data_IF_256133693984
#
_entry.id   IF_256133693984
#
_cell.length_a   1.000
_cell.length_b   1.000
_cell.length_c   1.000
_cell.angle_alpha   90.00
_cell.angle_beta   90.00
_cell.angle_gamma   90.00
#
_symmetry.space_group_name_H-M   'P 1'
#
loop_
_entity.id
_entity.type
_entity.pdbx_description
1 polymer ?
#
# COMPACT_ATOMS: atom_id res chain seq x y z
N UNK A 1 -4.47 2.26 12.04
CA UNK A 1 -3.44 3.11 11.06
C UNK A 1 -2.30 3.06 12.05
N UNK A 2 -2.01 1.63 12.46
CA UNK A 2 -0.80 2.19 13.70
C UNK A 2 0.51 1.63 14.30
N UNK A 3 0.37 1.01 12.52
CA UNK A 3 1.73 0.01 12.28
C UNK A 3 2.42 0.51 11.20
N UNK A 4 2.20 1.32 11.26
CA UNK A 4 3.60 1.73 9.32
C UNK A 4 4.16 3.30 10.01
N UNK A 5 3.67 3.83 11.62
CA UNK A 5 4.49 4.38 12.17
C UNK A 5 5.96 3.95 12.71
N UNK A 6 5.69 3.13 13.58
CA UNK A 6 6.31 2.52 14.13
C UNK A 6 8.03 1.07 14.06
N UNK A 7 7.79 1.12 12.55
CA UNK A 7 9.02 0.12 11.90
C UNK A 7 9.40 0.50 11.09
N UNK A 8 10.49 0.28 11.09
CA UNK A 8 11.14 0.28 9.38
C UNK A 8 10.62 -0.35 8.72
N UNK A 9 9.40 0.25 7.40
CA UNK A 9 8.65 -0.64 6.70
C UNK A 9 10.40 -0.93 5.71
N UNK A 10 9.78 -1.84 5.36
CA UNK A 10 10.69 -2.49 3.93
C UNK A 10 10.23 -2.94 2.44
N UNK A 11 10.72 -2.96 1.57
CA UNK A 11 10.08 -3.31 0.44
C UNK A 11 9.18 -4.14 0.32
N UNK A 12 9.55 -5.04 0.45
CA UNK A 12 9.03 -6.34 1.31
C UNK A 12 7.09 -6.09 1.92
N UNK A 13 7.19 -4.94 2.49
CA UNK A 13 5.81 -4.08 2.79
C UNK A 13 5.24 -3.31 1.34
N UNK A 14 5.78 -2.86 0.97
CA UNK A 14 5.45 -2.40 0.06
C UNK A 14 4.45 -2.96 -0.92
N UNK A 15 5.64 -4.38 -1.38
CA UNK A 15 4.50 -4.99 -1.96
C UNK A 15 3.21 -6.03 -1.16
N UNK A 16 4.09 -6.43 -0.20
CA UNK A 16 2.85 -7.24 0.52
C UNK A 16 1.19 -5.97 0.50
N UNK A 17 1.73 -5.05 0.46
CA UNK A 17 0.64 -4.06 0.88
C UNK A 17 -0.13 -3.90 -0.79
N UNK A 18 0.80 -3.59 -1.97
CA UNK A 18 0.25 -4.09 -2.99
C UNK A 18 -0.76 -5.15 -3.43
N UNK A 19 -0.38 -6.18 -3.24
CA UNK A 19 -1.10 -7.45 -2.96
C UNK A 19 -2.27 -7.50 -2.43
N UNK A 20 -2.25 -7.24 -0.91
CA UNK A 20 -3.36 -7.00 0.10
C UNK A 20 -4.64 -6.50 -0.72
N UNK A 21 -4.27 -5.11 -1.41
CA UNK A 21 -5.05 -3.50 -2.27
C UNK A 21 -5.63 -4.31 -2.98
N UNK A 22 -4.73 -5.28 -4.04
CA UNK A 22 -5.27 -6.18 -5.07
C UNK A 22 -6.32 -7.17 -4.76
N UNK A 23 -6.06 -7.74 -3.54
CA UNK A 23 -7.13 -9.18 -3.05
C UNK A 23 -8.36 -8.05 -2.91
N UNK A 24 -8.23 -6.71 -1.75
CA UNK A 24 -9.42 -6.50 -0.92
C UNK A 24 -10.31 -5.97 -2.39
N UNK A 25 -9.49 -5.52 -3.87
CA UNK A 25 -10.34 -4.39 -4.79
C UNK A 25 -11.33 -5.89 -5.35
N UNK A 26 -10.40 -7.45 -5.38
CA UNK A 26 -10.98 -8.37 -6.33
C UNK A 26 -11.71 -9.10 -5.69
N UNK A 27 -11.97 -8.76 -3.93
CA UNK A 27 -12.83 -9.87 -3.01
C UNK A 27 -14.09 -8.68 -2.51
N UNK A 28 -14.29 -7.42 -2.52
CA UNK A 28 -14.85 -6.40 -2.48
C UNK A 28 -15.96 -6.72 -3.32
N UNK A 29 -17.69 -6.94 -2.91
CA UNK A 29 -18.17 -7.05 -3.43
C UNK A 29 -19.64 -5.69 -3.70
N UNK A 30 -18.70 -4.75 -2.61
CA UNK A 30 -19.67 -3.11 -2.97
C UNK A 30 -18.44 -2.71 -3.51
N UNK A 31 -18.93 -1.65 -4.15
CA UNK A 31 -18.49 -0.36 -4.97
C UNK A 31 -17.18 0.27 -3.62
N UNK A 32 -17.64 0.80 -2.55
CA UNK A 32 -16.93 1.36 -1.57
C UNK A 32 -15.67 0.69 -1.86
N UNK A 33 -15.63 -0.59 -1.18
CA UNK A 33 -14.82 -1.30 -0.95
C UNK A 33 -13.52 -1.90 -1.91
N UNK A 34 -14.19 -2.02 -3.79
CA UNK A 34 -13.37 -1.74 -4.39
C UNK A 34 -12.85 -0.53 -4.68
N UNK A 35 -13.30 0.68 -4.37
CA UNK A 35 -12.93 1.91 -4.58
C UNK A 35 -11.97 2.31 -3.54
N UNK A 36 -12.09 1.86 -2.04
CA UNK A 36 -10.78 2.16 -1.13
C UNK A 36 -9.36 1.59 -1.36
N UNK A 37 -8.98 0.87 -1.97
CA UNK A 37 -7.89 0.59 -1.93
C UNK A 37 -7.19 1.42 -4.14
N UNK A 38 -8.29 2.01 -4.17
CA UNK A 38 -7.34 2.36 -5.81
C UNK A 38 -6.37 3.68 -5.51
N UNK A 39 -6.72 4.78 -4.16
CA UNK A 39 -6.02 6.17 -4.12
C UNK A 39 -4.75 5.23 -3.27
N UNK A 40 -4.25 4.19 -2.74
CA UNK A 40 -3.37 3.56 -2.61
C UNK A 40 -2.83 3.03 -3.54
N UNK A 41 -3.23 1.85 -4.28
CA UNK A 41 -2.44 1.45 -5.85
C UNK A 41 -2.43 3.04 -6.97
N UNK A 42 -2.88 3.62 -6.47
CA UNK A 42 -2.48 4.71 -7.82
C UNK A 42 -1.59 5.73 -6.62
N UNK A 43 -0.98 5.56 -5.81
CA UNK A 43 0.06 6.30 -4.90
C UNK A 43 1.27 5.63 -4.96
N UNK A 44 1.28 4.54 -4.84
CA UNK A 44 2.38 3.70 -5.02
C UNK A 44 2.95 3.16 -6.39
N UNK A 45 1.83 3.59 -7.59
CA UNK A 45 2.40 3.71 -8.74
C UNK A 45 3.20 4.93 -9.41
N UNK A 46 2.64 6.31 -8.81
CA UNK A 46 3.35 7.46 -9.22
C UNK A 46 4.30 7.58 -8.51
N UNK A 47 4.07 7.76 -7.35
CA UNK A 47 4.83 8.00 -6.31
C UNK A 47 5.74 7.15 -5.43
N UNK A 48 6.16 6.31 -6.40
CA UNK A 48 7.06 4.50 -5.38
C UNK A 48 8.69 5.24 -5.41
N UNK A 49 9.14 6.23 -6.01
CA UNK A 49 10.33 6.68 -4.89
C UNK A 49 10.33 7.15 -4.26
N UNK A 50 8.72 7.79 -3.58
CA UNK A 50 8.89 8.77 -2.19
C UNK A 50 8.38 7.12 -1.45
N UNK A 51 7.74 6.48 -1.57
CA UNK A 51 7.35 5.01 -0.79
C UNK A 51 9.19 4.76 -0.53
N UNK A 52 9.67 4.58 -1.44
CA UNK A 52 11.03 4.21 -1.34
C UNK A 52 12.28 4.92 -0.79
N UNK A 53 12.13 6.11 -0.76
CA UNK A 53 12.76 7.16 0.16
C UNK A 53 12.50 6.99 1.88
N UNK A 54 11.13 6.97 1.40
CA UNK A 54 10.61 6.59 3.30
C UNK A 54 10.86 5.39 3.95
N UNK A 55 11.41 4.35 3.30
CA UNK A 55 11.42 2.92 3.71
C UNK A 55 13.55 2.78 3.85
N UNK A 56 13.89 3.82 3.85
CA UNK A 56 15.25 4.22 4.25
C UNK A 56 15.64 3.50 5.23
N UNK A 57 16.23 2.21 5.78
CA UNK A 57 17.59 1.53 6.69
C UNK A 57 18.33 2.72 7.07
N UNK A 58 17.62 2.92 8.36
CA UNK A 58 18.76 3.21 9.23
C UNK A 58 19.64 2.46 9.64
#
# INVERSE_FOLDING_TARGET
MTKLIDRPATEADLTALEELCSMVKAMSLCGLGQSAPNPILSTLRHFRDEYLALIQTK
#
